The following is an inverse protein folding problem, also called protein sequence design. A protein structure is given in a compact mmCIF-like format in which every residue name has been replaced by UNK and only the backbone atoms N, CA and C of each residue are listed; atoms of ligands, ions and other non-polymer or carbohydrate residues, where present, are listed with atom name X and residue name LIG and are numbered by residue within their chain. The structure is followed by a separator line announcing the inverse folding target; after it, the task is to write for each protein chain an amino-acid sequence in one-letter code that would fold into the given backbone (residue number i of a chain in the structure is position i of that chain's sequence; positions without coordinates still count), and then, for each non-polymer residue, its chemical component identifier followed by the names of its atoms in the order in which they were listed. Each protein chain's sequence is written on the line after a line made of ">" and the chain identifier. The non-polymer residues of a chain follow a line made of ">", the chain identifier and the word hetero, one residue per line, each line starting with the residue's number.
data_IF_378236649181
#
_entry.id   IF_378236649181
#
_cell.length_a   1.000
_cell.length_b   1.000
_cell.length_c   1.000
_cell.angle_alpha   90.00
_cell.angle_beta   90.00
_cell.angle_gamma   90.00
#
_symmetry.space_group_name_H-M   'P 1'
#
loop_
_entity.id
_entity.type
_entity.pdbx_description
1 polymer ?
#
# COMPACT_ATOMS: atom_id res chain seq x y z
N UNK A 1 -4.65 8.00 -62.30
CA UNK A 1 -5.20 7.10 -61.86
C UNK A 1 -6.08 7.70 -60.99
N UNK A 2 -7.34 7.53 -60.65
CA UNK A 2 -8.68 8.36 -59.63
C UNK A 2 -10.08 7.26 -59.73
N UNK A 3 -9.63 7.11 -58.18
CA UNK A 3 -10.85 6.45 -57.74
C UNK A 3 -11.15 6.42 -56.32
N UNK A 4 -12.50 6.86 -56.35
CA UNK A 4 -13.67 7.23 -54.55
C UNK A 4 -12.47 7.09 -53.49
N UNK A 5 -12.63 8.40 -52.37
CA UNK A 5 -13.89 9.15 -51.72
C UNK A 5 -15.18 8.55 -51.78
N UNK A 6 -15.91 8.75 -50.89
CA UNK A 6 -16.84 8.21 -50.07
C UNK A 6 -16.81 6.62 -49.39
N UNK A 7 -17.02 6.44 -48.03
CA UNK A 7 -18.41 6.75 -46.88
C UNK A 7 -17.87 6.25 -45.27
N UNK A 8 -17.93 6.62 -44.48
CA UNK A 8 -18.80 7.12 -43.46
C UNK A 8 -18.08 7.91 -42.68
N UNK A 9 -18.84 8.72 -41.39
CA UNK A 9 -20.19 9.49 -41.36
C UNK A 9 -20.97 8.42 -40.11
N UNK A 10 -21.66 8.84 -38.98
CA UNK A 10 -21.97 8.25 -37.69
C UNK A 10 -21.11 7.79 -36.72
N UNK A 11 -21.39 7.95 -35.08
CA UNK A 11 -22.20 8.41 -34.75
C UNK A 11 -21.93 9.70 -33.84
N UNK A 12 -22.43 10.61 -33.75
CA UNK A 12 -22.69 11.69 -32.68
C UNK A 12 -23.99 11.17 -32.31
N UNK A 13 -24.52 11.50 -30.67
CA UNK A 13 -25.24 11.30 -29.66
C UNK A 13 -25.32 9.72 -29.46
N UNK A 14 -25.03 9.18 -27.89
CA UNK A 14 -25.30 8.80 -27.22
C UNK A 14 -25.01 8.82 -26.04
N UNK A 15 -25.62 9.65 -25.03
CA UNK A 15 -25.03 9.50 -23.21
C UNK A 15 -24.25 10.72 -22.81
N UNK A 16 -23.76 11.96 -22.97
CA UNK A 16 -24.95 12.96 -21.92
C UNK A 16 -25.85 11.59 -20.59
N UNK A 17 -24.87 11.24 -19.88
CA UNK A 17 -25.50 10.95 -18.37
C UNK A 17 -24.68 10.82 -17.59
N UNK A 18 -23.99 11.91 -17.25
CA UNK A 18 -23.27 12.20 -16.02
C UNK A 18 -22.93 13.76 -15.36
N UNK A 19 -23.97 14.40 -15.22
CA UNK A 19 -23.99 15.26 -14.26
C UNK A 19 -25.52 16.23 -14.27
N UNK A 20 -25.97 16.56 -13.28
CA UNK A 20 -25.55 16.84 -12.12
C UNK A 20 -26.59 16.61 -10.15
N UNK A 21 -25.32 16.11 -9.15
CA UNK A 21 -26.33 16.32 -8.27
C UNK A 21 -25.49 17.34 -7.04
N UNK A 22 -25.61 18.57 -6.96
CA UNK A 22 -24.93 19.00 -5.92
C UNK A 22 -26.04 18.98 -4.58
N UNK A 23 -25.81 18.66 -3.67
CA UNK A 23 -26.08 18.70 -2.24
C UNK A 23 -25.09 19.33 -1.45
N UNK A 24 -25.62 20.45 -1.00
CA UNK A 24 -25.30 21.09 0.17
C UNK A 24 -26.17 21.04 1.36
N UNK A 25 -25.05 21.18 2.53
CA UNK A 25 -25.69 21.24 3.72
C UNK A 25 -26.45 19.61 4.35
N UNK A 26 -26.15 19.59 6.10
CA UNK A 26 -26.08 19.91 6.87
C UNK A 26 -25.27 19.80 8.10
N UNK A 27 -25.14 20.57 8.86
CA UNK A 27 -24.11 19.49 9.86
C UNK A 27 -25.17 19.74 11.38
N UNK A 28 -25.16 18.18 12.00
CA UNK A 28 -25.36 18.20 13.41
C UNK A 28 -24.54 16.94 13.74
N UNK A 29 -23.71 16.72 14.62
CA UNK A 29 -23.74 16.93 16.35
C UNK A 29 -24.75 16.10 16.86
N UNK A 30 -23.92 15.16 17.68
CA UNK A 30 -23.72 14.51 18.70
C UNK A 30 -22.81 13.21 19.25
N UNK A 31 -22.23 13.47 20.38
CA UNK A 31 -21.45 12.03 20.88
C UNK A 31 -21.59 11.69 22.14
N UNK A 32 -21.83 10.21 22.35
CA UNK A 32 -21.76 9.24 23.46
C UNK A 32 -22.04 8.10 23.34
N UNK A 33 -22.06 7.40 24.33
CA UNK A 33 -21.26 7.02 24.68
C UNK A 33 -20.23 6.00 24.97
N UNK A 34 -19.35 5.59 25.48
CA UNK A 34 -18.69 3.96 25.59
C UNK A 34 -19.44 2.78 26.21
N UNK A 35 -19.48 1.55 26.12
CA UNK A 35 -19.67 0.63 27.22
C UNK A 35 -18.51 -0.33 26.69
N UNK A 36 -17.14 -0.75 28.06
CA UNK A 36 -16.52 -1.26 27.93
C UNK A 36 -17.24 -2.98 28.55
N UNK A 37 -17.64 -4.17 27.62
CA UNK A 37 -17.64 -4.88 28.53
C UNK A 37 -16.17 -5.92 28.75
N UNK A 38 -15.21 -5.80 29.88
CA UNK A 38 -14.54 -6.90 30.12
C UNK A 38 -15.05 -7.47 31.11
N UNK A 39 -15.17 -8.80 30.19
CA UNK A 39 -15.52 -10.39 31.14
C UNK A 39 -14.74 -11.14 31.01
N UNK A 40 -13.90 -10.94 32.62
CA UNK A 40 -13.04 -11.81 32.90
C UNK A 40 -13.73 -12.87 33.82
N UNK A 41 -13.65 -14.16 32.86
CA UNK A 41 -14.62 -15.38 33.98
C UNK A 41 -13.05 -16.24 34.05
N UNK A 42 -12.54 -16.21 35.07
CA UNK A 42 -11.67 -17.09 35.18
C UNK A 42 -12.47 -18.02 36.06
N UNK A 43 -12.41 -19.74 35.78
CA UNK A 43 -12.93 -20.57 36.56
C UNK A 43 -11.96 -21.80 36.35
N UNK A 44 -11.77 -21.96 37.70
CA UNK A 44 -11.17 -23.06 38.58
C UNK A 44 -11.96 -24.18 38.60
N UNK A 45 -11.14 -25.35 38.62
CA UNK A 45 -11.04 -26.53 39.04
C UNK A 45 -10.51 -27.54 38.18
N UNK A 46 -9.85 -28.74 38.66
CA UNK A 46 -9.39 -29.85 38.42
C UNK A 46 -10.04 -31.18 38.58
N UNK A 47 -9.50 -31.88 37.60
CA UNK A 47 -10.64 -33.02 37.23
C UNK A 47 -9.24 -34.21 36.98
N UNK A 48 -8.60 -34.92 37.79
CA UNK A 48 -7.70 -35.91 37.08
C UNK A 48 -8.36 -37.40 36.61
N UNK A 49 -8.64 -37.84 35.25
CA UNK A 49 -8.81 -38.80 34.93
C UNK A 49 -7.71 -39.83 33.84
N UNK A 50 -7.51 -40.86 34.35
CA UNK A 50 -6.21 -41.73 33.39
C UNK A 50 -7.39 -42.43 32.64
N UNK A 51 -7.02 -42.29 31.09
CA UNK A 51 -6.88 -43.94 30.43
C UNK A 51 -5.92 -43.26 29.14
N UNK A 52 -5.31 -45.06 29.26
CA UNK A 52 -5.28 -45.15 28.00
C UNK A 52 -4.10 -44.77 26.72
N UNK A 53 -3.21 -44.78 26.12
CA UNK A 53 -2.40 -44.33 25.05
C UNK A 53 -2.98 -45.01 24.34
N UNK A 54 -3.05 -44.56 22.54
CA UNK A 54 -2.65 -45.35 21.51
C UNK A 54 -1.61 -44.43 20.63
N UNK A 55 -0.57 -44.65 19.85
CA UNK A 55 0.20 -44.32 19.29
C UNK A 55 0.54 -42.64 19.50
N UNK A 56 1.73 -42.84 19.44
CA UNK A 56 2.36 -41.68 19.07
C UNK A 56 2.56 -41.46 17.52
N UNK A 57 1.90 -40.76 17.13
CA UNK A 57 1.52 -40.23 15.89
C UNK A 57 2.01 -38.60 15.95
N UNK A 58 3.24 -38.57 15.40
CA UNK A 58 3.80 -37.28 15.72
C UNK A 58 3.00 -36.76 14.28
N UNK A 59 2.72 -35.57 14.11
CA UNK A 59 2.39 -34.90 12.99
C UNK A 59 3.79 -34.54 12.33
N UNK A 60 4.21 -35.69 10.82
CA UNK A 60 5.08 -35.64 10.36
C UNK A 60 5.10 -34.22 9.98
N UNK A 61 6.59 -32.97 10.04
CA UNK A 61 6.68 -31.81 9.96
C UNK A 61 6.66 -31.97 8.54
N UNK A 62 5.60 -31.67 7.27
CA UNK A 62 5.79 -31.82 6.21
C UNK A 62 6.06 -30.41 5.33
N UNK A 63 7.64 -30.19 5.10
CA UNK A 63 7.90 -29.01 4.38
C UNK A 63 7.36 -29.15 3.28
N UNK A 64 6.27 -29.31 2.39
CA UNK A 64 5.40 -28.40 1.91
C UNK A 64 5.95 -27.01 1.51
N UNK A 65 7.11 -27.13 0.89
CA UNK A 65 8.13 -26.19 -0.17
C UNK A 65 7.20 -25.86 -1.36
N UNK A 66 7.68 -24.91 -1.84
CA UNK A 66 7.33 -24.75 -3.33
C UNK A 66 6.01 -24.02 -3.36
N UNK A 67 5.44 -23.55 -2.80
CA UNK A 67 3.90 -23.12 -2.43
C UNK A 67 4.05 -21.43 -1.64
N UNK A 68 4.64 -21.03 -1.54
CA UNK A 68 4.75 -19.88 -0.85
C UNK A 68 3.21 -18.91 -1.00
N UNK A 69 2.83 -18.95 -0.02
CA UNK A 69 1.41 -17.91 0.15
C UNK A 69 1.64 -16.83 -0.13
N UNK A 70 1.12 -16.24 -0.79
CA UNK A 70 1.27 -14.91 -1.72
C UNK A 70 1.01 -13.91 -0.47
N UNK A 71 0.06 -13.80 0.65
CA UNK A 71 0.27 -13.05 1.90
C UNK A 71 1.40 -13.31 2.55
N UNK A 72 2.22 -14.44 2.59
CA UNK A 72 3.50 -13.96 3.32
C UNK A 72 4.48 -14.03 2.60
N UNK A 73 4.61 -13.71 1.03
CA UNK A 73 5.40 -13.55 0.16
C UNK A 73 4.88 -12.01 0.40
N UNK A 74 4.22 -11.62 0.32
CA UNK A 74 3.89 -9.92 0.85
C UNK A 74 4.59 -9.65 1.86
N UNK A 75 4.38 -10.23 2.97
CA UNK A 75 4.96 -9.69 4.55
C UNK A 75 6.67 -9.67 4.14
N UNK A 76 7.29 -10.37 4.09
CA UNK A 76 8.72 -10.53 3.47
C UNK A 76 8.97 -8.93 2.54
N UNK A 77 8.47 -8.83 1.70
CA UNK A 77 8.58 -7.87 1.10
C UNK A 77 8.08 -6.19 1.20
N UNK A 78 7.19 -6.28 2.16
CA UNK A 78 6.96 -5.40 3.09
C UNK A 78 8.36 -4.81 4.12
N UNK A 79 8.79 -6.00 4.76
CA UNK A 79 9.36 -6.28 5.82
C UNK A 79 11.17 -5.65 5.07
N UNK A 80 11.16 -6.19 3.86
CA UNK A 80 12.84 -6.01 3.54
C UNK A 80 12.57 -4.03 3.45
N UNK A 81 11.43 -3.95 2.51
CA UNK A 81 11.17 -1.87 2.34
C UNK A 81 11.67 -1.52 3.59
N UNK A 82 11.00 -2.11 4.91
CA UNK A 82 11.20 -1.39 6.27
C UNK A 82 12.33 -1.32 6.55
N UNK A 83 13.00 -1.95 6.66
CA UNK A 83 14.76 -2.67 6.96
C UNK A 83 15.33 -1.80 6.29
N UNK A 84 15.11 -1.45 4.85
CA UNK A 84 15.82 -0.86 4.09
C UNK A 84 15.58 0.85 4.27
N UNK A 85 14.35 1.23 4.42
CA UNK A 85 13.82 2.85 4.78
C UNK A 85 14.37 3.24 6.10
N UNK A 86 14.63 2.63 7.18
CA UNK A 86 14.92 3.21 8.57
C UNK A 86 16.34 2.85 8.65
N UNK A 87 17.23 2.51 7.51
CA UNK A 87 18.72 2.99 7.81
C UNK A 87 19.22 3.77 7.63
N UNK A 88 18.59 4.91 6.86
CA UNK A 88 18.50 6.40 6.73
C UNK A 88 20.16 5.97 5.48
N UNK A 89 20.31 4.70 5.15
CA UNK A 89 21.47 4.84 3.75
C UNK A 89 21.06 5.30 2.99
N UNK A 90 21.48 6.22 1.78
CA UNK A 90 21.63 6.48 0.08
C UNK A 90 21.55 5.24 -0.48
N UNK A 91 22.35 4.48 -0.23
CA UNK A 91 22.44 3.23 -0.99
C UNK A 91 21.38 2.53 -1.02
N UNK A 92 20.06 2.46 0.31
CA UNK A 92 19.04 1.76 -0.04
C UNK A 92 17.87 2.27 -1.04
N UNK A 93 18.36 3.44 -1.42
CA UNK A 93 17.15 3.89 -2.65
C UNK A 93 17.02 2.45 -3.90
N UNK A 94 17.86 2.24 -4.10
CA UNK A 94 17.84 0.98 -5.55
C UNK A 94 16.91 -0.32 -4.65
N UNK A 95 17.45 0.03 -3.80
CA UNK A 95 16.11 -1.53 -3.26
C UNK A 95 15.12 -1.32 -2.94
N UNK A 96 14.72 0.17 -2.37
CA UNK A 96 13.32 0.20 -2.46
C UNK A 96 12.46 0.61 -3.39
N UNK A 97 13.83 1.15 -5.05
CA UNK A 97 13.41 1.28 -6.19
C UNK A 97 12.48 -0.05 -6.92
N UNK A 98 13.06 -1.08 -6.84
CA UNK A 98 12.43 -2.15 -7.38
C UNK A 98 10.69 -2.10 -6.90
N UNK A 99 10.53 -2.09 -5.30
CA UNK A 99 9.13 -2.12 -5.35
C UNK A 99 7.95 -0.98 -5.99
N UNK A 100 8.51 -0.17 -6.68
CA UNK A 100 7.60 1.53 -6.62
C UNK A 100 6.75 0.87 -7.99
N UNK A 101 6.94 0.05 -8.66
CA UNK A 101 5.43 -0.30 -9.79
C UNK A 101 5.11 -1.89 -9.49
N UNK A 102 5.90 -2.82 -8.16
CA UNK A 102 5.42 -3.64 -7.63
C UNK A 102 3.69 -4.20 -7.97
N UNK A 103 3.61 -5.59 -8.37
CA UNK A 103 1.94 -5.57 -8.60
C UNK A 103 0.80 -5.45 -7.53
N UNK A 104 1.56 -6.22 -6.18
CA UNK A 104 0.72 -5.87 -5.02
C UNK A 104 0.58 -4.04 -4.79
N UNK A 105 -0.72 -3.35 -4.52
CA UNK A 105 -0.47 -1.88 -4.24
C UNK A 105 0.46 -1.73 -2.77
N UNK A 106 -0.31 -3.04 -1.95
CA UNK A 106 0.22 -2.27 -1.06
C UNK A 106 1.68 -2.51 -0.80
N UNK A 107 2.10 -3.14 -1.35
CA UNK A 107 3.84 -2.73 -1.50
C UNK A 107 4.19 -1.82 -2.06
N UNK A 108 3.55 -1.46 -2.73
CA UNK A 108 4.04 -0.15 -3.88
C UNK A 108 3.96 1.10 -2.63
N UNK A 109 2.87 1.50 -2.12
CA UNK A 109 2.80 1.91 -1.58
C UNK A 109 3.36 2.03 -0.26
N UNK A 110 3.87 0.72 0.48
CA UNK A 110 4.95 0.69 1.09
C UNK A 110 6.44 1.47 0.69
N UNK A 111 6.81 1.04 -0.59
CA UNK A 111 7.99 1.74 -1.40
C UNK A 111 7.97 3.03 -1.28
N UNK A 112 6.95 3.50 -1.95
CA UNK A 112 6.34 5.09 -1.86
C UNK A 112 6.69 5.89 0.03
N UNK A 113 6.32 5.26 0.39
CA UNK A 113 6.48 5.41 2.20
C UNK A 113 7.73 5.19 2.77
N UNK A 114 8.21 4.21 2.10
CA UNK A 114 9.80 4.06 2.65
C UNK A 114 11.09 5.19 1.91
N UNK A 115 10.95 5.26 0.69
CA UNK A 115 11.54 6.49 -0.01
C UNK A 115 11.39 7.68 1.14
N UNK A 116 10.12 8.16 1.57
CA UNK A 116 9.75 9.25 2.37
C UNK A 116 10.92 8.74 3.74
N UNK A 117 10.71 7.62 4.08
CA UNK A 117 11.03 7.72 5.84
C UNK A 117 12.90 7.50 5.61
N UNK A 118 13.46 7.07 4.62
CA UNK A 118 14.68 7.02 4.13
C UNK A 118 15.12 8.71 3.66
N UNK A 119 14.76 9.21 3.71
CA UNK A 119 14.29 10.73 3.63
C UNK A 119 15.74 11.36 2.36
N UNK A 120 16.24 10.77 2.22
CA UNK A 120 17.21 11.41 1.06
C UNK A 120 16.75 11.87 -0.50
N UNK A 121 16.79 13.18 -1.11
CA UNK A 121 16.48 14.22 -1.47
C UNK A 121 16.64 13.29 -3.66
N UNK A 122 17.69 12.35 -3.44
CA UNK A 122 17.68 11.29 -4.65
C UNK A 122 16.72 10.67 -4.89
N UNK A 123 15.99 9.92 -4.04
CA UNK A 123 15.31 9.55 -4.11
C UNK A 123 13.89 10.24 -5.40
N UNK A 124 13.64 11.73 -5.20
CA UNK A 124 12.64 12.21 -6.30
C UNK A 124 12.91 12.25 -8.01
N UNK A 125 14.20 11.85 -8.02
CA UNK A 125 13.81 11.65 -10.09
C UNK A 125 13.49 10.15 -10.11
N UNK A 126 14.15 9.04 -9.20
CA UNK A 126 13.30 7.88 -9.18
C UNK A 126 11.62 7.73 -9.00
N UNK A 127 11.25 8.55 -8.10
CA UNK A 127 9.66 8.48 -7.93
C UNK A 127 9.06 9.40 -9.19
N UNK A 128 9.77 10.05 -9.49
CA UNK A 128 9.18 10.59 -11.01
C UNK A 128 9.01 9.53 -12.29
N UNK A 129 10.22 8.63 -12.23
CA UNK A 129 10.45 7.90 -13.19
C UNK A 129 9.54 6.90 -13.27
N UNK A 130 8.88 6.63 -11.88
CA UNK A 130 7.76 5.35 -11.41
C UNK A 130 6.69 6.16 -11.90
N UNK A 131 6.66 6.86 -11.72
CA UNK A 131 5.33 8.17 -11.71
C UNK A 131 4.52 8.19 -13.57
N UNK A 132 5.50 7.73 -14.44
CA UNK A 132 5.46 7.90 -15.82
C UNK A 132 4.95 6.29 -16.18
N UNK A 133 5.15 5.43 -15.32
CA UNK A 133 4.08 4.07 -15.67
C UNK A 133 3.10 3.41 -14.38
N UNK A 134 3.26 4.47 -13.63
CA UNK A 134 2.32 4.21 -12.73
C UNK A 134 0.89 3.58 -12.98
N UNK A 135 0.30 2.35 -12.30
CA UNK A 135 -1.00 1.67 -12.78
C UNK A 135 -2.04 2.22 -12.86
N UNK A 136 -2.65 3.70 -11.92
CA UNK A 136 -3.43 4.61 -11.93
C UNK A 136 -2.74 6.04 -12.00
N UNK A 137 -3.84 6.55 -12.28
CA UNK A 137 -3.60 8.42 -12.49
C UNK A 137 -3.61 8.93 -11.29
N UNK A 138 -4.10 8.59 -9.97
CA UNK A 138 -3.63 8.78 -8.40
C UNK A 138 -2.49 8.06 -7.95
N UNK A 139 -2.17 6.95 -8.02
CA UNK A 139 -0.78 6.53 -8.35
C UNK A 139 0.29 7.24 -9.09
N UNK A 140 0.16 7.91 -9.73
CA UNK A 140 1.40 8.56 -10.52
C UNK A 140 1.42 10.02 -9.70
N UNK A 141 0.12 10.48 -9.63
CA UNK A 141 -0.04 11.60 -8.96
C UNK A 141 0.57 11.49 -6.71
N UNK A 142 0.47 10.31 -6.26
CA UNK A 142 1.15 10.28 -5.01
C UNK A 142 2.81 9.80 -5.17
N UNK A 143 3.22 9.30 -6.31
CA UNK A 143 4.59 9.17 -6.58
C UNK A 143 5.41 10.97 -7.30
N UNK A 144 4.46 11.93 -8.07
CA UNK A 144 5.13 13.18 -8.02
C UNK A 144 5.02 13.82 -6.91
N UNK A 145 3.74 13.99 -5.88
CA UNK A 145 3.68 14.61 -4.62
C UNK A 145 5.10 13.87 -3.67
N UNK A 146 5.61 12.78 -3.88
CA UNK A 146 6.16 12.42 -3.09
C UNK A 146 7.89 12.57 -3.48
N UNK A 147 8.00 12.47 -5.07
CA UNK A 147 9.19 13.35 -5.31
C UNK A 147 9.15 14.82 -5.08
N UNK A 148 8.06 15.66 -5.30
CA UNK A 148 8.24 17.05 -5.01
C UNK A 148 8.59 17.37 -3.24
N UNK A 149 8.01 16.52 -2.10
CA UNK A 149 8.17 16.50 -1.23
C UNK A 149 9.78 16.36 -0.75
N UNK A 150 10.48 15.25 -1.04
CA UNK A 150 12.03 14.79 -1.58
C UNK A 150 12.66 16.24 -2.04
N UNK A 151 12.43 17.11 -2.82
CA UNK A 151 13.20 18.43 -2.95
C UNK A 151 12.57 19.28 -2.05
N UNK A 152 12.05 19.16 -0.93
CA UNK A 152 11.82 20.16 -0.33
C UNK A 152 12.88 20.81 0.75
N UNK A 153 13.11 22.21 0.59
CA UNK A 153 14.45 22.47 1.18
C UNK A 153 14.38 22.49 2.67
N UNK A 154 15.00 21.74 3.78
CA UNK A 154 14.76 21.59 5.19
C UNK A 154 14.84 22.75 5.84
N UNK A 155 13.77 22.99 6.94
CA UNK A 155 13.49 23.99 7.11
C UNK A 155 14.93 24.82 8.03
N UNK A 156 15.95 24.22 8.46
CA UNK A 156 17.13 24.93 8.64
C UNK A 156 17.42 26.48 8.46
N UNK A 157 16.75 26.60 6.90
CA UNK A 157 16.96 27.34 6.14
C UNK A 157 16.43 29.04 7.09
N UNK A 158 15.52 28.49 8.08
CA UNK A 158 14.94 29.93 8.91
C UNK A 158 15.59 30.21 9.65
N UNK A 159 17.05 30.03 10.01
CA UNK A 159 18.00 30.50 10.96
C UNK A 159 17.96 32.32 11.15
N UNK A 160 17.01 32.67 11.33
CA UNK A 160 17.35 34.26 11.40
C UNK A 160 18.08 34.81 12.61
N UNK A 161 19.08 35.72 12.79
CA UNK A 161 19.48 35.86 13.48
C UNK A 161 18.96 37.01 14.33
#
# INVERSE_FOLDING_TARGET
>A
MKMYLLVAAAAILVLSWWLPRLTKSTAATTPAPHQSHVSSQRSTSPSANQSKAPAISQPAPSPSSDKQDPAQTTRVLLEKIHDASVTYDPNQLPVIAEFLLHENPEVRKAAIDGMIVLGDSAAAPLLRQAALSAPTPQEAVALEEAAAYMELPSASLLKKR
#
